data_IF_162366733996
#
_entry.id   IF_162366733996
#
_cell.length_a   1.000
_cell.length_b   1.000
_cell.length_c   1.000
_cell.angle_alpha   90.00
_cell.angle_beta   90.00
_cell.angle_gamma   90.00
#
_symmetry.space_group_name_H-M   'P 1'
#
loop_
_entity.id
_entity.type
_entity.pdbx_description
1 polymer ?
#
# COMPACT_ATOMS: atom_id res chain seq x y z
N UNK A 1 -13.38 4.69 -5.16
CA UNK A 1 -14.11 4.86 -4.08
C UNK A 1 -13.58 3.29 -3.35
N UNK A 2 -12.22 3.58 -2.34
CA UNK A 2 -11.54 1.96 -1.98
C UNK A 2 -12.99 1.91 -1.18
N UNK A 3 -13.46 0.16 -1.02
CA UNK A 3 -14.42 0.29 -0.05
C UNK A 3 -14.11 0.35 1.52
N UNK A 4 -15.30 0.97 2.27
CA UNK A 4 -14.76 1.40 3.46
C UNK A 4 -14.43 -0.23 4.55
N UNK A 5 -13.40 -0.66 4.83
CA UNK A 5 -12.59 -1.37 5.15
C UNK A 5 -11.13 -1.28 5.58
N UNK A 6 -10.62 -0.53 5.64
CA UNK A 6 -9.03 -0.32 6.09
C UNK A 6 -9.09 -0.48 7.27
N UNK A 7 -8.55 -2.23 7.14
CA UNK A 7 -8.38 -3.00 8.69
C UNK A 7 -6.54 -2.54 9.05
N UNK A 8 -6.64 -1.97 9.62
CA UNK A 8 -5.45 -1.63 10.23
C UNK A 8 -4.56 -2.83 10.16
N UNK A 9 -3.58 -2.72 8.84
CA UNK A 9 -2.46 -3.94 9.19
C UNK A 9 -1.25 -2.85 9.90
N UNK A 10 -1.53 -1.62 10.41
CA UNK A 10 -1.06 -0.31 10.69
C UNK A 10 -0.96 0.08 12.09
N UNK A 11 -1.62 -1.22 13.37
CA UNK A 11 -0.36 -1.87 14.18
C UNK A 11 0.46 -2.63 14.52
N UNK A 12 0.72 -2.95 12.81
CA UNK A 12 1.91 -4.06 13.14
C UNK A 12 3.04 -3.06 13.13
N UNK A 13 3.39 -3.32 14.78
CA UNK A 13 4.97 -3.38 15.61
C UNK A 13 6.26 -2.61 14.44
N UNK A 14 6.16 -2.15 13.39
CA UNK A 14 7.12 -1.70 12.68
C UNK A 14 6.95 0.01 13.39
N UNK A 15 7.28 0.27 14.60
CA UNK A 15 7.61 1.74 15.73
C UNK A 15 8.74 2.49 14.20
N UNK A 16 8.09 2.92 12.98
CA UNK A 16 8.42 3.46 12.15
C UNK A 16 9.39 5.00 12.11
N UNK A 17 10.28 5.20 13.28
CA UNK A 17 10.44 6.66 13.51
C UNK A 17 11.07 6.94 12.13
N UNK A 18 11.30 8.54 12.07
CA UNK A 18 12.12 9.34 10.83
C UNK A 18 12.73 9.48 10.62
N UNK A 19 13.18 7.87 10.46
CA UNK A 19 14.88 7.35 9.60
C UNK A 19 14.66 5.97 8.90
N UNK A 20 12.93 5.45 9.05
CA UNK A 20 13.07 3.92 8.78
C UNK A 20 12.98 3.59 7.45
N UNK A 21 13.26 2.73 6.51
CA UNK A 21 13.17 2.59 5.43
C UNK A 21 12.44 1.49 5.02
N UNK A 22 11.18 1.96 4.90
CA UNK A 22 10.04 0.95 4.61
C UNK A 22 9.81 0.58 2.80
N UNK A 23 9.70 -0.87 2.87
CA UNK A 23 9.36 -1.28 1.64
C UNK A 23 8.43 -1.88 1.67
N UNK A 24 7.30 -1.39 0.74
CA UNK A 24 5.65 -1.35 0.39
C UNK A 24 5.82 -2.16 -0.85
N UNK A 25 5.20 -3.52 -1.21
CA UNK A 25 4.87 -4.38 -1.65
C UNK A 25 3.38 -4.63 -1.77
N UNK A 26 2.73 -4.66 -3.05
CA UNK A 26 1.16 -4.91 -3.69
C UNK A 26 1.35 -6.07 -4.49
N UNK A 27 0.85 -7.36 -4.41
CA UNK A 27 0.36 -8.23 -5.58
C UNK A 27 -0.71 -8.60 -5.43
N UNK A 28 -1.70 -8.02 -6.17
CA UNK A 28 -3.02 -8.36 -6.90
C UNK A 28 -2.74 -9.66 -7.69
N UNK A 29 -3.10 -11.17 -6.99
CA UNK A 29 -2.73 -12.50 -7.51
C UNK A 29 -4.35 -12.70 -8.55
N UNK A 30 -5.26 -12.36 -8.33
CA UNK A 30 -6.59 -11.82 -9.30
C UNK A 30 -7.10 -10.97 -8.90
N UNK A 31 -8.22 -10.54 -9.86
CA UNK A 31 -9.34 -9.47 -9.82
C UNK A 31 -9.35 -8.99 -8.17
N UNK A 32 -9.91 -10.17 -7.16
CA UNK A 32 -10.65 -10.17 -6.09
C UNK A 32 -9.51 -10.30 -4.93
N UNK A 33 -8.60 -10.83 -4.88
CA UNK A 33 -7.14 -11.47 -4.36
C UNK A 33 -6.29 -10.85 -4.38
N UNK A 34 -5.07 -10.78 -3.35
CA UNK A 34 -4.34 -10.67 -3.37
C UNK A 34 -3.24 -10.31 -2.10
N UNK A 35 -2.01 -10.11 -1.96
CA UNK A 35 -0.52 -9.70 -0.68
C UNK A 35 -0.43 -8.56 -1.06
N UNK A 36 -0.44 -8.09 0.20
CA UNK A 36 0.31 -6.62 0.58
C UNK A 36 1.16 -7.15 1.79
N UNK A 37 2.73 -6.39 1.33
CA UNK A 37 3.77 -6.99 2.46
C UNK A 37 4.10 -5.26 2.79
N UNK A 38 4.90 -5.33 3.79
CA UNK A 38 5.30 -4.03 4.72
C UNK A 38 6.64 -4.84 5.01
N UNK A 39 7.82 -3.81 5.15
CA UNK A 39 8.97 -4.33 5.77
C UNK A 39 9.56 -2.96 5.63
N UNK A 40 10.16 -2.93 7.27
CA UNK A 40 11.20 -2.01 7.44
C UNK A 40 12.71 -2.22 7.31
N UNK A 41 13.00 -2.20 6.34
CA UNK A 41 14.50 -2.37 6.22
C UNK A 41 15.46 -2.35 7.21
N UNK A 42 15.25 -1.47 7.56
CA UNK A 42 16.51 -0.54 9.04
C UNK A 42 16.56 -1.94 10.04
N UNK A 43 14.79 -2.20 10.74
CA UNK A 43 14.69 -2.63 11.44
C UNK A 43 14.77 -4.54 11.08
N UNK A 44 14.97 -5.05 10.14
CA UNK A 44 14.45 -6.15 9.27
C UNK A 44 13.14 -6.88 9.78
N UNK A 45 12.21 -6.06 10.17
CA UNK A 45 10.68 -6.55 10.35
C UNK A 45 10.02 -6.51 9.08
N UNK A 46 9.31 -7.88 9.10
CA UNK A 46 8.07 -7.93 7.89
C UNK A 46 6.79 -8.20 8.48
N UNK A 47 6.02 -7.72 7.62
CA UNK A 47 4.54 -8.18 7.75
C UNK A 47 3.98 -8.54 6.81
N UNK A 48 3.06 -9.58 6.21
CA UNK A 48 3.34 -10.22 5.09
C UNK A 48 0.75 -10.95 5.43
N UNK A 49 0.46 -9.88 4.50
CA UNK A 49 -1.30 -9.80 4.51
C UNK A 49 -1.71 -10.35 3.13
N UNK A 50 -2.74 -11.52 3.34
CA UNK A 50 -3.81 -12.38 2.30
C UNK A 50 -4.71 -11.40 2.22
N UNK A 51 -4.63 -10.67 1.17
CA UNK A 51 -6.11 -10.01 1.47
C UNK A 51 -7.58 -10.48 -0.27
N UNK A 52 -8.48 -10.87 0.33
CA UNK A 52 -9.42 -10.86 -0.42
C UNK A 52 -10.91 -9.76 -0.36
N UNK A 53 -11.26 -9.17 -1.33
CA UNK A 53 -12.34 -8.38 -1.57
C UNK A 53 -13.17 -7.62 -2.78
N UNK A 54 -13.79 -7.07 -3.21
CA UNK A 54 -14.03 -6.43 -4.37
C UNK A 54 -13.40 -6.57 -5.23
N UNK A 55 -13.64 -6.92 -6.57
CA UNK A 55 -13.47 -7.10 -7.57
C UNK A 55 -12.46 -5.24 -8.10
N UNK A 56 -11.21 -5.52 -8.12
CA UNK A 56 -10.50 -4.68 -9.08
C UNK A 56 -10.42 -4.54 -10.53
N UNK A 57 -10.22 -3.33 -11.15
CA UNK A 57 -9.91 -3.14 -12.60
C UNK A 57 -8.82 -3.63 -12.83
N UNK A 58 -7.65 -3.16 -11.86
CA UNK A 58 -6.07 -3.87 -12.11
C UNK A 58 -5.45 -2.68 -12.97
N UNK A 59 -5.90 -1.42 -13.43
CA UNK A 59 -5.40 -0.64 -14.63
C UNK A 59 -4.55 1.01 -13.89
N UNK A 60 -4.07 0.30 -12.89
CA UNK A 60 -3.91 1.78 -12.04
C UNK A 60 -2.68 1.39 -11.06
N UNK A 61 -1.79 1.34 -11.04
CA UNK A 61 -0.61 1.46 -9.89
C UNK A 61 0.07 2.50 -9.71
N UNK A 62 0.08 2.90 -7.99
CA UNK A 62 0.19 4.57 -7.91
C UNK A 62 0.86 4.47 -6.52
N UNK A 63 2.60 5.39 -6.19
CA UNK A 63 2.87 6.01 -5.30
C UNK A 63 2.26 7.17 -4.88
N UNK A 64 1.66 7.35 -3.52
CA UNK A 64 1.19 8.04 -3.45
C UNK A 64 1.03 8.80 -1.52
N UNK A 65 1.26 10.35 -1.61
CA UNK A 65 1.16 10.38 -0.08
C UNK A 65 -0.36 11.26 -0.31
N UNK A 66 -0.73 11.15 0.44
CA UNK A 66 -2.51 11.39 0.39
C UNK A 66 -2.98 12.19 1.99
N UNK A 67 -3.36 12.65 2.24
CA UNK A 67 -4.20 13.18 3.21
C UNK A 67 -5.58 12.44 3.73
N UNK A 68 -5.82 11.59 4.67
CA UNK A 68 -6.15 10.24 4.82
C UNK A 68 -7.60 10.86 5.51
N UNK A 69 -8.56 10.50 5.27
CA UNK A 69 -10.34 10.96 5.85
C UNK A 69 -10.23 10.10 7.04
N UNK A 70 -10.58 9.60 7.84
CA UNK A 70 -10.97 8.70 8.62
C UNK A 70 -11.97 9.30 9.39
N UNK A 71 -13.08 9.31 8.86
CA UNK A 71 -14.60 10.06 9.32
C UNK A 71 -15.04 11.33 8.84
N UNK A 72 -15.98 12.03 9.73
CA UNK A 72 -16.21 13.65 9.33
C UNK A 72 -15.13 14.84 9.81
N UNK A 73 -13.81 14.61 10.08
CA UNK A 73 -12.66 15.35 10.15
C UNK A 73 -11.82 15.07 9.78
N UNK A 74 -11.29 15.65 8.72
CA UNK A 74 -10.33 15.06 7.80
C UNK A 74 -8.94 15.58 9.33
N UNK A 75 -7.87 14.12 9.69
CA UNK A 75 -6.70 14.72 10.20
C UNK A 75 -5.79 15.90 9.48
N UNK A 76 -5.09 16.38 10.40
CA UNK A 76 -4.63 17.56 10.50
C UNK A 76 -3.38 17.26 9.31
N UNK A 77 -3.25 17.59 7.94
CA UNK A 77 -2.27 17.13 7.10
C UNK A 77 -0.98 17.85 7.28
N UNK A 78 0.11 16.82 8.19
CA UNK A 78 1.52 17.05 8.77
C UNK A 78 2.16 17.19 7.56
N UNK A 79 3.15 18.60 7.99
CA UNK A 79 4.11 18.42 6.79
C UNK A 79 5.42 17.39 7.03
N UNK A 80 5.60 16.83 6.15
CA UNK A 80 6.82 15.63 6.28
C UNK A 80 8.28 15.87 5.59
N UNK A 81 8.01 17.26 5.41
CA UNK A 81 9.73 17.87 4.85
C UNK A 81 9.64 16.82 3.10
N UNK A 82 9.46 15.88 3.50
CA UNK A 82 10.27 15.34 2.13
C UNK A 82 10.15 13.88 1.97
N UNK A 83 8.65 13.04 1.29
CA UNK A 83 8.91 11.73 1.02
C UNK A 83 9.40 11.47 -0.06
N UNK A 84 10.41 10.30 -0.43
CA UNK A 84 10.86 9.71 -1.75
C UNK A 84 10.32 8.63 -1.23
N UNK A 85 10.03 7.90 -3.02
CA UNK A 85 9.81 6.62 -3.40
C UNK A 85 10.75 6.24 -4.20
N UNK A 86 11.64 5.29 -3.67
CA UNK A 86 13.08 4.15 -4.67
C UNK A 86 12.99 3.29 -4.35
N UNK A 87 13.74 2.59 -5.80
CA UNK A 87 13.39 1.53 -6.37
C UNK A 87 12.07 1.15 -7.04
N UNK A 88 11.35 1.76 -7.07
CA UNK A 88 9.88 1.71 -7.67
C UNK A 88 9.67 0.47 -9.09
N UNK A 89 9.21 -0.66 -8.85
CA UNK A 89 9.16 -1.65 -9.73
C UNK A 89 7.78 -1.94 -10.03
N UNK A 90 6.91 -1.61 -11.77
CA UNK A 90 6.02 -2.31 -11.21
C UNK A 90 6.09 -3.27 -12.53
N UNK A 91 5.45 -4.39 -12.31
CA UNK A 91 5.29 -5.74 -13.17
C UNK A 91 4.22 -5.48 -13.61
N UNK A 92 3.03 -5.48 -14.85
CA UNK A 92 2.13 -5.94 -15.07
C UNK A 92 1.97 -7.03 -16.31
N UNK A 93 1.67 -7.89 -15.92
CA UNK A 93 1.67 -9.32 -16.82
C UNK A 93 0.14 -8.66 -17.68
N UNK A 94 0.33 -7.82 -18.84
CA UNK A 94 -1.06 -8.25 -19.98
C UNK A 94 -1.12 -9.30 -20.24
N UNK A 95 -2.12 -9.77 -20.06
CA UNK A 95 -2.72 -10.91 -20.75
C UNK A 95 -3.76 -10.36 -21.71
N UNK A 96 -3.61 -9.47 -22.43
CA UNK A 96 -4.61 -8.89 -24.04
C UNK A 96 -4.53 -10.40 -25.13
N UNK A 97 -5.84 -11.08 -24.43
CA UNK A 97 -6.37 -11.90 -25.91
C UNK A 97 -7.19 -10.96 -26.26
N UNK A 98 -6.33 -10.02 -27.14
CA UNK A 98 -7.32 -9.25 -28.14
C UNK A 98 -7.71 -10.33 -29.09
N UNK A 99 -8.66 -10.43 -29.21
CA UNK A 99 -9.80 -11.23 -30.02
C UNK A 99 -10.85 -9.68 -31.16
#
# INVERSE_FOLDING_TARGET
MVPSGTRDLLYIEIHAIDSDVVCLSVNATTTSTGVVTVANLTTSKNAIKEVSGSTLCQQVAEWLVADYIFTDATALFVDLDKVVFDGEVLTAVITDNIV
#
